data_IF_499430832591
#
_entry.id   IF_499430832591
#
_cell.length_a   1.000
_cell.length_b   1.000
_cell.length_c   1.000
_cell.angle_alpha   90.00
_cell.angle_beta   90.00
_cell.angle_gamma   90.00
#
_symmetry.space_group_name_H-M   'P 1'
#
loop_
_entity.id
_entity.type
_entity.pdbx_description
1 polymer ?
#
# COMPACT_ATOMS: atom_id res chain seq x y z
N UNK A 1 12.64 -4.16 5.90
CA UNK A 1 12.53 -4.88 4.22
C UNK A 1 13.49 -5.99 4.50
N UNK A 2 13.32 -7.42 3.42
CA UNK A 2 14.18 -8.30 3.53
C UNK A 2 14.44 -8.66 2.16
N UNK A 3 15.53 -9.41 2.50
CA UNK A 3 16.52 -9.26 1.12
C UNK A 3 16.43 -11.07 0.80
N UNK A 4 16.99 -11.57 -0.14
CA UNK A 4 16.89 -13.00 -0.69
C UNK A 4 17.89 -13.18 -1.90
N UNK A 5 18.34 -14.14 -2.29
CA UNK A 5 18.95 -14.89 -3.21
C UNK A 5 18.17 -16.20 -3.94
N UNK A 6 17.71 -15.86 -5.00
CA UNK A 6 16.62 -16.93 -5.89
C UNK A 6 17.75 -17.31 -6.69
N UNK A 7 17.66 -18.29 -7.55
CA UNK A 7 18.66 -18.91 -8.27
C UNK A 7 17.42 -20.29 -9.04
N UNK A 8 17.01 -19.50 -9.91
CA UNK A 8 16.12 -20.27 -10.60
C UNK A 8 16.31 -22.26 -10.69
N UNK A 9 15.10 -23.07 -10.63
CA UNK A 9 15.63 -24.47 -10.75
C UNK A 9 16.42 -25.21 -9.73
N UNK A 10 16.96 -24.36 -8.89
CA UNK A 10 17.84 -24.67 -7.37
C UNK A 10 17.79 -24.07 -6.03
N UNK A 11 17.37 -22.75 -6.06
CA UNK A 11 16.69 -22.00 -4.52
C UNK A 11 15.10 -22.38 -4.69
N UNK A 12 14.48 -21.65 -3.37
CA UNK A 12 12.87 -21.41 -3.60
C UNK A 12 12.90 -20.09 -4.29
N UNK A 13 11.59 -20.26 -4.69
CA UNK A 13 11.05 -19.40 -5.96
C UNK A 13 10.22 -18.12 -5.23
N UNK A 14 10.02 -17.36 -5.83
CA UNK A 14 9.13 -16.26 -5.34
C UNK A 14 7.64 -17.06 -4.46
N UNK A 15 6.85 -17.70 -5.50
CA UNK A 15 5.81 -19.03 -5.72
C UNK A 15 5.78 -19.84 -4.12
N UNK A 16 7.00 -20.12 -4.33
CA UNK A 16 7.47 -21.27 -3.15
C UNK A 16 6.91 -20.26 -1.56
N UNK A 17 7.20 -18.99 -1.15
CA UNK A 17 7.05 -17.98 -0.09
C UNK A 17 6.17 -17.22 -0.21
N UNK A 18 4.96 -17.43 -0.89
CA UNK A 18 4.19 -16.45 -1.33
C UNK A 18 3.03 -16.17 -0.17
N UNK A 19 3.33 -16.97 0.54
CA UNK A 19 2.44 -17.56 2.23
C UNK A 19 3.28 -16.01 3.15
N UNK A 20 4.48 -15.51 2.87
CA UNK A 20 5.24 -14.50 3.67
C UNK A 20 5.01 -13.46 3.41
N UNK A 21 4.22 -13.15 2.08
CA UNK A 21 3.22 -11.64 2.23
C UNK A 21 2.23 -11.50 3.34
N UNK A 22 2.60 -10.28 3.61
CA UNK A 22 1.25 -9.58 4.30
C UNK A 22 -0.19 -9.81 3.62
N UNK A 23 -1.24 -10.25 3.97
CA UNK A 23 -2.66 -9.84 3.34
C UNK A 23 -3.12 -8.46 3.09
N UNK A 24 -3.68 -8.37 2.18
CA UNK A 24 -3.92 -7.22 1.09
C UNK A 24 -5.03 -6.55 2.29
N UNK A 25 -5.00 -5.24 2.72
CA UNK A 25 -5.97 -4.71 3.57
C UNK A 25 -6.86 -4.72 2.67
N UNK A 26 -8.35 -5.30 2.42
CA UNK A 26 -9.52 -4.74 1.86
C UNK A 26 -10.55 -4.59 2.48
N UNK A 27 -11.47 -3.87 2.48
CA UNK A 27 -12.32 -3.27 3.22
C UNK A 27 -13.71 -4.19 3.12
N UNK A 28 -14.65 -5.26 3.66
CA UNK A 28 -16.11 -5.43 3.31
C UNK A 28 -16.37 -4.70 2.21
N UNK A 29 -17.63 -4.45 1.19
CA UNK A 29 -18.32 -3.61 0.65
C UNK A 29 -19.33 -3.74 1.74
N UNK A 30 -20.17 -4.35 2.29
CA UNK A 30 -21.35 -4.11 3.19
C UNK A 30 -20.54 -3.20 4.44
N UNK A 31 -19.65 -3.41 4.88
CA UNK A 31 -18.61 -2.41 6.16
C UNK A 31 -18.78 -1.22 5.44
N UNK A 32 -18.42 -0.99 4.32
CA UNK A 32 -18.06 0.36 3.79
C UNK A 32 -19.05 1.01 3.46
N UNK A 33 -20.53 0.40 2.77
CA UNK A 33 -21.32 1.02 2.76
C UNK A 33 -22.52 1.52 3.72
N UNK A 34 -22.75 0.85 4.76
CA UNK A 34 -24.53 0.21 5.72
C UNK A 34 -23.47 0.54 7.05
N UNK A 35 -22.44 0.02 7.40
CA UNK A 35 -21.77 -0.13 8.67
C UNK A 35 -19.95 0.49 8.76
N UNK A 36 -20.36 1.82 8.49
CA UNK A 36 -18.58 2.29 8.80
C UNK A 36 -18.62 2.33 9.98
N UNK A 37 -17.11 2.54 10.77
CA UNK A 37 -16.76 2.20 12.10
C UNK A 37 -15.36 2.92 11.83
N UNK A 38 -14.15 2.72 11.31
CA UNK A 38 -13.17 3.84 11.52
C UNK A 38 -13.50 4.87 9.80
N UNK A 39 -12.40 5.82 10.17
CA UNK A 39 -12.22 6.98 9.11
C UNK A 39 -11.71 6.30 7.99
N UNK A 40 -11.40 5.40 7.82
CA UNK A 40 -10.67 4.75 6.49
C UNK A 40 -12.13 3.88 5.63
N UNK A 41 -13.05 3.36 6.43
CA UNK A 41 -13.86 2.88 5.61
C UNK A 41 -14.46 4.05 5.21
N UNK A 42 -14.80 5.63 5.97
CA UNK A 42 -15.71 6.60 5.23
C UNK A 42 -14.85 6.90 3.61
N UNK A 43 -13.60 7.05 4.14
CA UNK A 43 -12.86 7.21 2.46
C UNK A 43 -12.55 6.19 1.18
N UNK A 44 -12.67 4.67 1.80
CA UNK A 44 -13.08 3.95 0.91
C UNK A 44 -14.71 3.97 0.70
N UNK A 45 -15.54 4.41 1.03
CA UNK A 45 -16.86 4.66 0.41
C UNK A 45 -16.74 5.85 -0.78
N UNK A 46 -16.18 6.85 -0.55
CA UNK A 46 -16.13 7.82 -1.21
C UNK A 46 -15.72 7.40 -2.80
N UNK A 47 -14.10 6.82 -2.23
CA UNK A 47 -13.25 6.40 -3.44
C UNK A 47 -13.91 5.13 -4.61
N UNK A 48 -14.85 4.31 -3.69
CA UNK A 48 -15.41 2.80 -4.59
C UNK A 48 -17.04 2.97 -4.73
N UNK A 49 -17.74 3.51 -4.45
CA UNK A 49 -19.09 4.20 -4.91
C UNK A 49 -19.32 5.82 -4.59
N UNK A 50 -18.67 6.16 -4.37
CA UNK A 50 -19.35 7.96 -4.52
C UNK A 50 -19.01 8.69 -5.60
N UNK A 51 -17.36 8.25 -6.08
CA UNK A 51 -16.57 8.55 -6.89
C UNK A 51 -17.28 8.64 -8.37
N UNK A 52 -17.33 7.01 -8.70
CA UNK A 52 -17.99 6.78 -9.72
C UNK A 52 -19.43 7.24 -10.24
N UNK A 53 -20.54 7.58 -9.10
CA UNK A 53 -21.33 7.88 -8.72
C UNK A 53 -21.80 9.37 -9.81
N UNK A 54 -21.01 10.24 -8.79
CA UNK A 54 -20.97 11.84 -8.68
C UNK A 54 -19.94 12.35 -10.09
N UNK A 55 -19.16 11.58 -10.30
CA UNK A 55 -18.16 11.26 -11.68
C UNK A 55 -17.57 13.28 -11.46
N UNK A 56 -17.59 14.20 -10.79
CA UNK A 56 -17.03 15.44 -10.52
C UNK A 56 -16.11 15.88 -11.70
N UNK A 57 -15.37 15.18 -12.20
CA UNK A 57 -14.56 15.40 -12.93
C UNK A 57 -14.20 15.05 -14.42
N UNK A 58 -14.96 13.53 -14.73
CA UNK A 58 -15.24 12.59 -15.71
C UNK A 58 -13.86 12.40 -16.14
N UNK A 59 -13.23 11.80 -14.97
CA UNK A 59 -11.93 11.39 -15.01
C UNK A 59 -11.76 10.38 -13.89
N UNK A 60 -11.20 8.89 -14.00
CA UNK A 60 -10.36 8.44 -13.25
C UNK A 60 -9.96 8.83 -11.64
N UNK A 61 -10.11 8.46 -10.48
CA UNK A 61 -9.53 9.28 -9.46
C UNK A 61 -7.63 9.16 -9.31
N UNK A 62 -7.41 9.83 -9.85
CA UNK A 62 -5.76 10.56 -9.70
C UNK A 62 -5.45 10.91 -8.15
N UNK A 63 -4.65 10.04 -7.84
CA UNK A 63 -4.19 10.27 -6.32
C UNK A 63 -3.27 11.62 -6.54
N UNK A 64 -2.55 11.73 -7.20
CA UNK A 64 -1.83 12.89 -6.81
C UNK A 64 -2.39 14.56 -7.54
N UNK A 65 -3.26 14.35 -7.70
CA UNK A 65 -4.43 15.82 -8.23
C UNK A 65 -4.60 16.28 -6.64
N UNK A 66 -4.13 17.00 -6.05
CA UNK A 66 -4.69 17.77 -4.87
C UNK A 66 -6.47 18.03 -4.55
N UNK A 67 -7.05 18.39 -6.47
CA UNK A 67 -8.20 18.69 -6.32
C UNK A 67 -9.16 17.86 -6.08
N UNK A 68 -8.59 16.28 -6.60
CA UNK A 68 -9.11 15.05 -6.23
C UNK A 68 -9.21 14.88 -5.23
N UNK A 69 -8.29 14.83 -4.17
CA UNK A 69 -8.16 14.78 -3.06
C UNK A 69 -8.76 15.62 -2.36
N UNK A 70 -9.01 17.12 -2.14
CA UNK A 70 -9.96 17.64 -1.53
C UNK A 70 -11.04 17.45 -1.69
N UNK A 71 -11.84 16.66 -3.05
CA UNK A 71 -13.08 16.14 -3.07
C UNK A 71 -13.30 15.18 -2.30
N UNK A 72 -12.28 14.62 -2.32
CA UNK A 72 -12.52 13.00 -1.47
C UNK A 72 -12.45 13.17 -0.32
N UNK A 73 -11.62 13.90 0.60
CA UNK A 73 -11.71 14.49 1.92
C UNK A 73 -12.95 15.13 2.38
N UNK A 74 -13.62 16.24 1.65
CA UNK A 74 -14.64 16.67 1.83
C UNK A 74 -15.94 15.58 1.89
N UNK A 75 -16.07 14.91 0.76
CA UNK A 75 -17.41 13.95 0.92
C UNK A 75 -16.94 12.98 2.20
N UNK A 76 -15.74 12.36 2.71
CA UNK A 76 -15.18 11.31 3.04
C UNK A 76 -15.98 12.48 5.14
N UNK A 77 -15.47 13.43 4.78
CA UNK A 77 -16.17 14.26 5.91
C UNK A 77 -17.54 13.99 5.99
N UNK A 78 -18.20 14.49 5.30
CA UNK A 78 -19.51 14.56 5.47
C UNK A 78 -20.62 13.26 5.52
N UNK A 79 -19.77 12.10 5.49
CA UNK A 79 -20.46 10.63 5.69
C UNK A 79 -19.57 10.17 6.88
N UNK A 80 -18.58 10.93 7.76
CA UNK A 80 -17.87 10.68 8.82
C UNK A 80 -18.65 11.43 10.03
N UNK A 81 -19.57 12.59 9.61
CA UNK A 81 -20.20 13.32 10.83
C UNK A 81 -21.95 12.63 10.53
N UNK A 82 -21.95 12.35 9.38
CA UNK A 82 -23.12 11.47 9.45
C UNK A 82 -23.28 9.74 10.36
N UNK A 83 -21.90 9.52 10.84
CA UNK A 83 -21.77 8.27 11.25
C UNK A 83 -21.14 8.52 12.59
N UNK A 84 -20.72 9.78 12.85
CA UNK A 84 -20.15 10.39 13.79
C UNK A 84 -18.83 9.96 14.11
N UNK A 85 -17.87 9.54 13.12
CA UNK A 85 -16.71 9.08 12.91
C UNK A 85 -15.79 9.97 13.31
N UNK A 86 -14.94 9.87 14.09
CA UNK A 86 -13.41 11.17 14.01
C UNK A 86 -12.32 10.41 13.60
N UNK A 87 -11.15 11.14 13.16
CA UNK A 87 -9.67 11.53 13.31
C UNK A 87 -9.45 11.16 11.92
N UNK A 88 -10.45 11.94 10.75
CA UNK A 88 -10.36 11.96 9.76
C UNK A 88 -9.52 13.30 9.37
N UNK A 89 -8.10 13.23 8.46
CA UNK A 89 -7.26 13.99 7.83
C UNK A 89 -6.82 13.99 6.65
N UNK A 90 -6.35 15.05 6.28
CA UNK A 90 -6.27 14.93 4.68
C UNK A 90 -5.29 14.31 4.57
N UNK A 91 -4.17 14.03 5.39
CA UNK A 91 -3.12 12.53 5.08
C UNK A 91 -3.75 11.23 5.37
N UNK A 92 -4.65 11.00 6.11
CA UNK A 92 -5.27 9.73 6.29
C UNK A 92 -5.77 9.74 4.47
N UNK A 93 -6.57 10.79 4.23
CA UNK A 93 -7.00 10.46 2.79
C UNK A 93 -5.78 10.12 1.94
N UNK A 94 -5.16 10.68 1.70
CA UNK A 94 -3.93 10.62 1.03
C UNK A 94 -3.33 8.99 0.96
N UNK A 95 -3.02 8.72 2.20
CA UNK A 95 -2.48 7.34 2.65
C UNK A 95 -3.87 6.30 2.00
N UNK A 96 -5.03 6.11 2.22
CA UNK A 96 -5.86 5.65 1.90
C UNK A 96 -5.98 5.37 0.38
N UNK A 97 -6.37 6.69 -0.29
CA UNK A 97 -6.38 6.82 -1.42
C UNK A 97 -5.11 6.12 -2.47
N UNK A 98 -3.91 6.62 -1.95
CA UNK A 98 -2.78 6.17 -2.90
C UNK A 98 -2.09 4.66 -2.15
N UNK A 99 -2.62 3.89 -1.42
CA UNK A 99 -2.17 2.96 -0.49
C UNK A 99 -0.51 3.36 -0.10
N UNK A 100 -0.64 4.31 0.45
CA UNK A 100 1.09 5.01 0.45
C UNK A 100 1.51 3.67 2.11
N UNK A 101 3.00 3.28 1.65
CA UNK A 101 3.50 2.42 1.93
C UNK A 101 4.84 4.00 2.85
N UNK A 102 4.38 3.90 4.67
CA UNK A 102 6.00 4.87 4.41
C UNK A 102 7.26 3.91 4.34
N UNK A 103 8.31 5.10 3.73
CA UNK A 103 9.36 4.39 3.31
C UNK A 103 10.58 6.12 4.08
N UNK A 104 11.70 5.39 4.60
CA UNK A 104 12.95 6.05 5.03
C UNK A 104 14.25 5.30 4.33
N UNK A 105 15.05 6.47 3.97
CA UNK A 105 16.26 6.30 3.32
C UNK A 105 17.22 5.01 3.82
N UNK A 106 17.17 5.14 5.53
CA UNK A 106 18.27 3.86 6.04
C UNK A 106 17.68 2.79 5.78
N UNK A 107 16.09 2.36 5.63
CA UNK A 107 15.70 0.57 5.43
C UNK A 107 15.85 0.35 3.78
N UNK A 108 16.07 1.62 3.06
CA UNK A 108 16.35 1.33 1.41
C UNK A 108 18.01 1.11 1.23
N UNK A 109 18.53 1.49 1.63
CA UNK A 109 19.92 1.73 1.53
C UNK A 109 20.52 0.24 2.74
N UNK A 110 20.27 -0.52 3.72
CA UNK A 110 20.63 -1.65 4.47
C UNK A 110 19.98 -2.35 3.19
N UNK A 111 18.81 -2.52 2.84
CA UNK A 111 18.39 -3.60 1.64
C UNK A 111 18.73 -3.45 0.74
N UNK A 112 19.03 -2.45 -0.04
CA UNK A 112 19.67 -1.64 -1.41
C UNK A 112 21.25 -2.46 -1.28
N UNK A 113 21.83 -2.46 -0.03
CA UNK A 113 23.58 -2.70 0.32
C UNK A 113 23.67 -4.19 0.23
N UNK A 114 22.48 -4.91 0.98
CA UNK A 114 22.75 -6.40 0.96
C UNK A 114 22.33 -7.06 -0.24
N UNK A 115 21.54 -6.57 -0.60
CA UNK A 115 21.23 -7.21 -2.64
C UNK A 115 22.70 -6.80 -3.06
N UNK A 116 23.04 -5.49 -3.20
CA UNK A 116 24.55 -5.44 -4.26
C UNK A 116 25.64 -5.82 -3.66
N UNK A 117 25.71 -6.73 -2.10
CA UNK A 117 26.71 -7.67 -1.90
C UNK A 117 26.72 -8.82 -2.25
N UNK A 118 25.48 -9.66 -2.10
CA UNK A 118 25.31 -10.47 -2.60
C UNK A 118 25.28 -10.87 -4.45
N UNK A 119 25.16 -9.67 -5.26
CA UNK A 119 25.19 -9.66 -6.67
C UNK A 119 27.46 -9.62 -6.56
N UNK A 120 27.58 -9.03 -6.31
CA UNK A 120 28.98 -8.87 -6.16
C UNK A 120 29.65 -10.13 -5.82
N UNK A 121 28.58 -11.11 -4.83
CA UNK A 121 29.45 -12.81 -4.50
C UNK A 121 29.36 -13.56 -5.46
N UNK A 122 28.23 -13.24 -6.55
CA UNK A 122 27.73 -14.13 -6.96
C UNK A 122 28.65 -13.83 -8.62
N UNK A 123 28.61 -12.55 -9.10
CA UNK A 123 29.26 -12.20 -9.72
C UNK A 123 30.63 -12.68 -10.01
N UNK A 124 31.33 -12.82 -8.95
CA UNK A 124 33.48 -13.12 -8.44
C UNK A 124 33.63 -14.19 -7.79
N UNK A 125 32.50 -15.02 -7.74
CA UNK A 125 32.53 -16.25 -6.68
C UNK A 125 33.70 -16.09 -5.41
N UNK A 126 33.82 -14.90 -4.80
CA UNK A 126 34.72 -14.52 -3.89
C UNK A 126 34.66 -15.28 -2.25
N UNK A 127 32.38 -15.43 -2.53
CA UNK A 127 32.32 -16.40 -1.19
C UNK A 127 30.76 -16.77 -1.28
N UNK A 128 30.43 -17.33 -0.16
CA UNK A 128 29.30 -18.08 -0.52
C UNK A 128 28.26 -17.64 -0.52
N UNK A 129 27.21 -17.22 -1.37
CA UNK A 129 25.74 -16.83 -1.62
C UNK A 129 25.27 -16.55 -0.22
N UNK A 130 24.37 -15.51 0.26
CA UNK A 130 23.20 -15.94 1.38
C UNK A 130 22.57 -17.21 0.85
N UNK A 131 22.25 -17.85 1.93
CA UNK A 131 21.16 -19.22 2.03
C UNK A 131 19.67 -18.61 2.63
N UNK A 132 19.34 -17.63 1.35
CA UNK A 132 17.60 -18.18 1.26
C UNK A 132 17.01 -17.03 1.99
N UNK A 133 17.24 -16.23 3.29
CA UNK A 133 16.72 -14.77 3.54
C UNK A 133 17.22 -13.93 4.62
N UNK A 134 17.45 -13.14 4.72
CA UNK A 134 17.75 -11.75 5.84
C UNK A 134 16.47 -10.47 6.08
#
# INVERSE_FOLDING_TARGET
GNARVIIPGLTACIECTLDLYPPQVTYPLCTIANTPRLPEHCIEYVKVIQWPKENPFETPIDGDDPQHINWIYEKSIERASQFGIRGLTYRLVQGVVKNIIPAVASTNATIAATCATEVFKLATSCSASLNNYM
#
